data_IF_346728433242
#
_entry.id   IF_346728433242
#
_cell.length_a   1.000
_cell.length_b   1.000
_cell.length_c   1.000
_cell.angle_alpha   90.00
_cell.angle_beta   90.00
_cell.angle_gamma   90.00
#
_symmetry.space_group_name_H-M   'P 1'
#
loop_
_entity.id
_entity.type
_entity.pdbx_description
1 polymer ?
#
# COMPACT_ATOMS: atom_id res chain seq x y z
N UNK A 1 5.09 -7.32 -19.51
CA UNK A 1 3.75 -7.19 -19.36
C UNK A 1 3.19 -8.07 -18.06
N UNK A 2 3.11 -9.10 -17.97
CA UNK A 2 2.92 -9.74 -16.52
C UNK A 2 3.27 -9.39 -15.17
N UNK A 3 4.33 -8.91 -15.23
CA UNK A 3 4.67 -8.56 -13.81
C UNK A 3 3.84 -7.13 -13.65
N UNK A 4 3.74 -6.28 -14.40
CA UNK A 4 3.07 -4.97 -14.24
C UNK A 4 1.84 -4.76 -13.61
N UNK A 5 0.93 -6.06 -14.48
CA UNK A 5 -0.23 -6.31 -13.97
C UNK A 5 -0.42 -7.35 -12.31
N UNK A 6 0.60 -8.08 -12.17
CA UNK A 6 0.21 -8.59 -10.83
C UNK A 6 0.69 -7.72 -9.97
N UNK A 7 1.44 -6.59 -9.98
CA UNK A 7 1.59 -5.26 -9.30
C UNK A 7 0.37 -4.30 -8.89
N UNK A 8 -0.26 -4.09 -10.04
CA UNK A 8 -1.36 -3.29 -9.97
C UNK A 8 -2.71 -3.97 -9.60
N UNK A 9 -2.88 -5.52 -10.01
CA UNK A 9 -3.87 -5.96 -9.01
C UNK A 9 -3.81 -5.99 -7.71
N UNK A 10 -2.30 -6.65 -6.98
CA UNK A 10 -2.37 -6.59 -5.73
C UNK A 10 -2.70 -4.90 -4.96
N UNK A 11 -1.97 -4.01 -6.11
CA UNK A 11 -2.77 -2.73 -5.31
C UNK A 11 -4.45 -2.20 -5.45
N UNK A 12 -5.09 -2.86 -6.26
CA UNK A 12 -6.12 -3.00 -6.65
C UNK A 12 -7.01 -3.53 -5.30
N UNK A 13 -6.21 -5.02 -5.30
CA UNK A 13 -6.76 -5.62 -3.69
C UNK A 13 -7.02 -4.46 -2.70
N UNK A 14 -5.92 -3.74 -2.13
CA UNK A 14 -5.53 -3.19 -0.94
C UNK A 14 -6.82 -1.79 -1.54
N UNK A 15 -6.88 -1.07 -2.45
CA UNK A 15 -7.76 0.11 -2.11
C UNK A 15 -8.86 -0.80 -2.02
N UNK A 16 -9.54 -1.74 -2.76
CA UNK A 16 -10.62 -2.87 -2.18
C UNK A 16 -10.57 -2.68 -0.80
N UNK A 17 -9.56 -3.61 -0.40
CA UNK A 17 -9.85 -3.92 1.11
C UNK A 17 -9.49 -2.61 1.94
N UNK A 18 -9.37 -1.39 1.65
CA UNK A 18 -9.51 -0.14 2.87
C UNK A 18 -10.71 0.67 2.30
N UNK A 19 -11.67 0.24 1.47
CA UNK A 19 -12.97 0.10 0.85
C UNK A 19 -13.78 -0.41 1.97
N UNK A 20 -13.45 -1.68 2.07
CA UNK A 20 -14.50 -2.33 2.74
C UNK A 20 -14.54 -2.46 4.11
N UNK A 21 -13.22 -2.08 4.36
CA UNK A 21 -13.07 -2.01 6.74
C UNK A 21 -14.15 -0.93 6.55
N UNK A 22 -13.67 0.29 6.57
CA UNK A 22 -14.61 1.61 6.69
C UNK A 22 -16.52 1.19 6.37
N UNK A 23 -16.79 0.77 5.19
CA UNK A 23 -18.43 0.25 4.53
C UNK A 23 -18.93 -0.86 6.01
N UNK A 24 -17.70 -1.84 6.36
CA UNK A 24 -18.43 -2.49 7.39
C UNK A 24 -19.08 -2.47 8.16
N UNK A 25 -18.03 -0.89 8.92
CA UNK A 25 -18.29 -0.66 10.28
C UNK A 25 -19.10 0.68 9.84
N UNK A 26 -19.44 1.46 8.85
CA UNK A 26 -20.99 2.37 8.41
C UNK A 26 -22.29 1.76 8.61
N UNK A 27 -22.07 0.29 7.69
CA UNK A 27 -23.27 -0.85 8.25
C UNK A 27 -23.87 -1.41 9.15
N UNK A 28 -23.06 -0.89 10.37
CA UNK A 28 -23.18 -1.45 11.53
C UNK A 28 -22.42 -2.88 12.24
N UNK A 29 -21.96 -3.59 10.85
CA UNK A 29 -21.44 -4.94 11.47
C UNK A 29 -20.13 -4.45 12.24
N UNK A 30 -19.93 -5.24 13.00
CA UNK A 30 -18.56 -5.72 13.85
C UNK A 30 -18.11 -6.67 13.21
N UNK A 31 -16.74 -6.73 12.49
CA UNK A 31 -15.86 -7.74 12.37
C UNK A 31 -14.37 -7.56 12.81
N UNK A 32 -14.50 -7.88 14.45
CA UNK A 32 -13.10 -7.32 14.62
C UNK A 32 -11.82 -8.08 14.01
N UNK A 33 -11.84 -9.34 13.55
CA UNK A 33 -10.70 -9.92 12.70
C UNK A 33 -10.47 -8.84 11.29
N UNK A 34 -11.28 -7.96 10.84
CA UNK A 34 -11.06 -7.37 9.93
C UNK A 34 -10.52 -5.78 10.17
N UNK A 35 -10.72 -5.50 11.33
CA UNK A 35 -10.42 -4.12 12.07
C UNK A 35 -8.74 -4.10 12.18
N UNK A 36 -8.71 -5.52 13.39
CA UNK A 36 -7.41 -5.93 13.36
C UNK A 36 -6.48 -6.26 12.59
N UNK A 37 -6.37 -7.10 11.30
CA UNK A 37 -5.99 -7.15 10.15
C UNK A 37 -5.92 -5.66 9.44
N UNK A 38 -7.00 -5.21 9.61
CA UNK A 38 -6.08 -3.85 8.71
C UNK A 38 -5.42 -2.98 9.97
N UNK A 39 -5.74 -2.83 10.57
CA UNK A 39 -4.79 -2.40 11.59
C UNK A 39 -3.04 -3.07 11.89
N UNK A 40 -2.63 -4.29 11.24
CA UNK A 40 -1.53 -5.06 11.45
C UNK A 40 -0.94 -4.47 9.94
N UNK A 41 -1.85 -3.85 8.75
CA UNK A 41 -1.40 -3.85 7.70
C UNK A 41 -1.10 -2.31 7.49
N UNK A 42 -1.84 -1.69 7.87
CA UNK A 42 -1.17 -0.09 8.14
C UNK A 42 0.10 -0.01 9.33
N UNK A 43 0.01 -0.63 10.63
CA UNK A 43 1.18 -0.82 10.83
C UNK A 43 2.53 -1.40 10.13
N UNK A 44 2.49 -2.18 9.67
CA UNK A 44 3.14 -2.86 8.46
C UNK A 44 3.68 -1.34 7.46
N UNK A 45 2.69 -0.66 6.83
CA UNK A 45 3.11 0.09 6.14
C UNK A 45 3.50 1.01 6.72
N UNK A 46 3.51 2.09 7.96
CA UNK A 46 4.63 2.76 8.66
C UNK A 46 5.78 2.35 8.35
N UNK A 47 6.16 0.90 8.95
CA UNK A 47 7.34 0.70 9.08
C UNK A 47 7.83 1.09 8.05
N UNK A 48 7.69 0.66 6.64
CA UNK A 48 7.61 0.50 5.40
C UNK A 48 8.65 1.70 5.18
N UNK A 49 8.06 2.81 5.80
CA UNK A 49 8.50 4.24 4.80
C UNK A 49 9.96 4.58 4.78
N UNK A 50 10.73 3.83 5.83
CA UNK A 50 12.44 4.25 6.06
C UNK A 50 12.63 3.52 4.70
N UNK A 51 12.53 2.47 4.31
CA UNK A 51 12.81 1.37 3.16
C UNK A 51 12.68 2.04 2.09
N UNK A 52 10.98 2.65 1.89
CA UNK A 52 11.11 3.27 0.54
C UNK A 52 10.98 4.24 0.23
N UNK A 53 11.77 5.23 1.26
CA UNK A 53 12.40 6.10 1.06
C UNK A 53 14.07 6.04 0.86
N UNK A 54 14.44 5.30 1.55
CA UNK A 54 15.53 5.14 1.16
C UNK A 54 16.01 4.34 -0.26
N UNK A 55 15.09 3.35 -0.94
CA UNK A 55 14.75 2.73 -2.18
C UNK A 55 14.29 3.51 -3.34
N UNK A 56 13.39 4.60 -2.88
CA UNK A 56 13.25 5.22 -4.55
C UNK A 56 13.96 6.64 -4.08
N UNK A 57 15.12 7.04 -3.48
CA UNK A 57 15.83 8.45 -3.48
C UNK A 57 16.24 8.30 -5.11
N UNK A 58 16.82 7.29 -5.45
CA UNK A 58 17.71 7.80 -6.80
C UNK A 58 16.11 8.58 -8.17
N UNK A 59 15.38 7.99 -7.24
CA UNK A 59 14.02 8.80 -8.49
C UNK A 59 13.52 10.36 -8.14
N UNK A 60 14.31 10.82 -7.39
CA UNK A 60 13.91 11.92 -6.10
C UNK A 60 12.54 12.30 -6.27
N UNK A 61 11.57 11.55 -5.85
CA UNK A 61 10.50 11.43 -5.61
C UNK A 61 10.14 12.85 -4.32
N UNK A 62 8.51 13.62 -4.30
CA UNK A 62 8.73 14.38 -2.96
C UNK A 62 8.47 12.97 -2.50
N UNK A 63 8.40 13.47 -0.83
CA UNK A 63 8.77 12.51 0.32
C UNK A 63 7.45 12.62 0.52
N UNK A 64 6.25 13.38 1.00
CA UNK A 64 5.08 13.26 0.83
C UNK A 64 4.40 12.09 -0.17
N UNK A 65 4.73 12.32 -1.10
CA UNK A 65 4.29 11.16 -2.02
C UNK A 65 4.80 9.64 -1.74
N UNK A 66 6.06 9.21 -1.50
CA UNK A 66 6.13 8.22 -1.09
C UNK A 66 6.09 8.37 -0.06
N UNK A 67 5.79 8.65 1.03
CA UNK A 67 4.40 8.55 2.70
C UNK A 67 3.24 7.99 2.16
N UNK A 68 2.82 9.35 1.74
CA UNK A 68 1.43 8.71 1.02
C UNK A 68 1.13 7.52 0.41
N UNK A 69 1.99 7.40 -0.61
CA UNK A 69 2.03 5.84 -1.83
C UNK A 69 2.22 4.76 -0.87
N UNK A 70 3.18 4.70 0.37
CA UNK A 70 3.52 3.73 1.04
C UNK A 70 2.33 3.28 1.89
N UNK A 71 1.36 4.34 2.82
CA UNK A 71 0.56 3.68 3.52
C UNK A 71 -0.78 3.32 2.67
N UNK A 72 -0.94 3.37 1.57
CA UNK A 72 -2.02 3.30 0.65
C UNK A 72 -1.96 1.31 0.29
N UNK A 73 -0.61 1.35 -0.53
CA UNK A 73 0.01 0.68 -0.99
C UNK A 73 1.24 -0.54 -0.46
N UNK A 74 1.44 -0.10 0.41
CA UNK A 74 3.32 -0.47 1.04
C UNK A 74 4.26 -1.32 0.23
N UNK A 75 4.74 -2.42 0.24
CA UNK A 75 5.89 -2.87 -0.45
C UNK A 75 5.32 -3.04 -2.17
N UNK A 76 3.55 -3.23 -2.13
CA UNK A 76 3.45 -3.40 -3.56
C UNK A 76 3.49 -2.20 -4.61
N UNK A 77 3.63 -1.21 -4.13
CA UNK A 77 4.23 -0.22 -5.06
C UNK A 77 5.18 0.67 -4.86
N UNK A 78 6.14 0.41 -3.82
CA UNK A 78 7.64 0.70 -4.02
C UNK A 78 8.93 -0.32 -4.47
N UNK A 79 8.46 -1.20 -4.27
CA UNK A 79 9.28 -2.40 -4.42
C UNK A 79 9.29 -2.40 -5.61
N UNK A 80 7.97 -2.71 -6.45
CA UNK A 80 7.95 -3.02 -8.02
C UNK A 80 8.90 -1.82 -8.77
N UNK A 81 8.17 -0.38 -8.47
CA UNK A 81 9.19 0.49 -9.00
C UNK A 81 10.64 0.99 -8.69
N UNK A 82 10.90 0.65 -7.47
CA UNK A 82 12.38 0.39 -7.25
C UNK A 82 13.57 -0.32 -7.93
N UNK A 83 12.53 -1.44 -8.88
CA UNK A 83 13.36 -2.46 -9.58
C UNK A 83 12.69 -2.30 -11.05
N UNK A 84 12.27 -1.43 -11.36
CA UNK A 84 11.59 -0.97 -12.71
C UNK A 84 10.48 -1.74 -13.73
N UNK A 85 9.64 -2.50 -12.60
CA UNK A 85 8.50 -3.05 -13.09
C UNK A 85 7.34 -2.61 -13.57
N UNK A 86 7.32 -1.76 -12.93
CA UNK A 86 5.62 -0.47 -12.82
C UNK A 86 6.75 1.16 -12.77
N UNK A 87 5.79 1.84 -13.39
CA UNK A 87 6.20 3.55 -14.24
C UNK A 87 5.72 4.18 -12.46
N UNK A 88 6.18 5.28 -12.09
CA UNK A 88 5.52 6.78 -11.38
C UNK A 88 4.58 6.97 -12.18
#
# INVERSE_FOLDING_TARGET
>A
MGEQRVWYGLQAGLVVFWLIVPLVGLLGFHVPFLTLFAAIILLAHVLEIPLAINRLRALNLPVGKVVLKTLVFGFTWWLPLSKGYTKE
#
